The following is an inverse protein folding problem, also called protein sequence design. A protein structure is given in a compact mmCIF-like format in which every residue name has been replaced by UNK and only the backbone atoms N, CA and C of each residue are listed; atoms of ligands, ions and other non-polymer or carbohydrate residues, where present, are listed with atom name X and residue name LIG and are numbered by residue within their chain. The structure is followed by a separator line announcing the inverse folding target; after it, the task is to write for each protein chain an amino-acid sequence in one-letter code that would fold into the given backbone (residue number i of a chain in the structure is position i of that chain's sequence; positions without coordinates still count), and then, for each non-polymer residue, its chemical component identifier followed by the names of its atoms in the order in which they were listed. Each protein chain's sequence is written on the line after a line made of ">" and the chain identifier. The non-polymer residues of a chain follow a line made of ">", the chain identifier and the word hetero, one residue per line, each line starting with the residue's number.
data_IF_680808562975
#
_entry.id   IF_680808562975
#
_cell.length_a   1.000
_cell.length_b   1.000
_cell.length_c   1.000
_cell.angle_alpha   90.00
_cell.angle_beta   90.00
_cell.angle_gamma   90.00
#
_symmetry.space_group_name_H-M   'P 1'
#
loop_
_entity.id
_entity.type
_entity.pdbx_description
1 polymer ?
#
# COMPACT_ATOMS: atom_id res chain seq x y z
N UNK A 1 -22.69 -10.05 -16.28
CA UNK A 1 -21.01 -10.38 -15.31
C UNK A 1 -21.59 -10.45 -14.08
N UNK A 2 -21.15 -11.46 -13.42
CA UNK A 2 -21.27 -11.20 -12.19
C UNK A 2 -20.73 -9.72 -11.35
N UNK A 3 -20.57 -9.02 -10.00
CA UNK A 3 -20.02 -7.92 -9.59
C UNK A 3 -18.44 -8.50 -9.06
N UNK A 4 -17.63 -7.55 -9.31
CA UNK A 4 -16.09 -8.03 -8.48
C UNK A 4 -16.17 -8.64 -7.27
N UNK A 5 -16.10 -9.50 -6.17
CA UNK A 5 -16.08 -9.56 -4.79
C UNK A 5 -15.10 -9.09 -4.29
N UNK A 6 -15.27 -8.05 -3.51
CA UNK A 6 -13.57 -7.57 -2.49
C UNK A 6 -13.61 -7.56 -1.19
N UNK A 7 -12.67 -8.22 -0.34
CA UNK A 7 -12.78 -9.04 0.79
C UNK A 7 -11.57 -7.39 1.55
N UNK A 8 -12.20 -7.12 2.27
CA UNK A 8 -11.44 -6.49 3.17
C UNK A 8 -11.12 -7.31 4.41
N UNK A 9 -9.77 -7.41 4.73
CA UNK A 9 -9.15 -8.14 5.78
C UNK A 9 -8.91 -7.41 7.08
N UNK A 10 -9.53 -6.66 7.76
CA UNK A 10 -9.72 -5.74 8.88
C UNK A 10 -10.47 -4.66 8.86
N UNK A 11 -11.09 -4.29 9.89
CA UNK A 11 -12.26 -3.40 9.87
C UNK A 11 -11.72 -2.22 10.91
N UNK A 12 -10.43 -2.04 10.68
CA UNK A 12 -10.21 -1.04 11.58
C UNK A 12 -10.68 1.13 11.13
N UNK A 13 -9.87 1.50 10.83
CA UNK A 13 -10.36 2.65 10.28
C UNK A 13 -9.90 2.34 8.65
N UNK A 14 -8.62 2.00 8.29
CA UNK A 14 -8.31 1.94 6.81
C UNK A 14 -9.49 1.01 6.54
N UNK A 15 -9.82 -0.25 6.92
CA UNK A 15 -10.91 -1.06 6.54
C UNK A 15 -12.23 -0.44 6.22
N UNK A 16 -12.32 0.61 7.10
CA UNK A 16 -13.89 0.97 7.10
C UNK A 16 -14.11 2.21 5.96
N UNK A 17 -12.29 2.73 5.94
CA UNK A 17 -12.55 3.78 4.80
C UNK A 17 -12.41 3.09 3.33
N UNK A 18 -11.61 1.87 2.91
CA UNK A 18 -11.53 1.34 2.02
C UNK A 18 -12.98 0.37 1.55
N UNK A 19 -13.53 0.39 2.33
CA UNK A 19 -15.10 0.05 2.15
C UNK A 19 -16.07 0.79 1.75
N UNK A 20 -16.14 2.34 2.63
CA UNK A 20 -17.04 3.55 1.72
C UNK A 20 -16.07 3.80 0.46
N UNK A 21 -15.07 3.75 0.26
CA UNK A 21 -14.30 4.46 -0.93
C UNK A 21 -15.20 3.32 -1.97
N UNK A 22 -15.04 1.91 -1.61
CA UNK A 22 -15.13 0.75 -2.81
C UNK A 22 -16.82 1.06 -2.73
N UNK A 23 -17.57 1.03 -2.29
CA UNK A 23 -18.85 1.53 -2.20
C UNK A 23 -19.40 2.38 -3.16
N UNK A 24 -19.11 4.00 -2.44
CA UNK A 24 -19.08 4.82 -3.56
C UNK A 24 -18.92 4.79 -5.08
N UNK A 25 -17.53 4.00 -4.92
CA UNK A 25 -16.80 3.73 -6.98
C UNK A 25 -18.03 2.58 -7.62
N UNK A 26 -19.03 1.89 -6.67
CA UNK A 26 -19.33 0.70 -7.18
C UNK A 26 -18.46 -0.44 -7.83
N UNK A 27 -17.30 -1.04 -6.89
CA UNK A 27 -15.54 -1.10 -7.37
C UNK A 27 -16.52 -2.75 -7.43
N UNK A 28 -17.60 -3.36 -6.82
CA UNK A 28 -17.69 -4.77 -6.19
C UNK A 28 -18.65 -4.90 -5.37
N UNK A 29 -19.08 -6.14 -4.92
CA UNK A 29 -19.53 -6.51 -3.45
C UNK A 29 -18.25 -6.99 -2.74
N UNK A 30 -18.41 -5.81 -1.32
CA UNK A 30 -17.77 -5.98 -0.28
C UNK A 30 -18.09 -7.08 0.74
N UNK A 31 -17.21 -7.71 1.41
CA UNK A 31 -17.13 -7.93 2.65
C UNK A 31 -15.88 -7.18 3.55
N UNK A 32 -16.59 -6.92 4.23
CA UNK A 32 -15.48 -5.94 5.44
C UNK A 32 -15.36 -7.65 7.02
N UNK A 33 -14.23 -7.70 6.58
CA UNK A 33 -13.96 -9.08 8.02
C UNK A 33 -12.69 -8.27 8.69
N UNK A 34 -13.46 -9.16 9.83
CA UNK A 34 -12.10 -8.30 11.32
C UNK A 34 -12.65 -9.76 12.25
N UNK A 35 -11.29 -10.18 13.13
CA UNK A 35 -12.35 -10.88 14.50
C UNK A 35 -12.90 -10.61 15.37
N UNK A 36 -13.03 -9.08 15.68
CA UNK A 36 -14.11 -8.34 16.53
C UNK A 36 -15.24 -8.11 16.17
N UNK A 37 -15.95 -9.16 16.66
CA UNK A 37 -17.23 -9.50 16.69
C UNK A 37 -18.24 -8.10 16.86
N UNK A 38 -18.76 -7.83 16.14
CA UNK A 38 -19.70 -6.72 15.83
C UNK A 38 -18.99 -5.36 14.95
N UNK A 39 -18.09 -4.99 15.04
CA UNK A 39 -17.16 -3.91 14.42
C UNK A 39 -17.04 -4.46 12.58
N UNK A 40 -17.36 -5.05 12.29
CA UNK A 40 -17.26 -5.49 10.61
C UNK A 40 -18.75 -5.34 10.17
N UNK A 41 -19.86 -5.46 11.40
CA UNK A 41 -21.07 -5.73 10.87
C UNK A 41 -21.59 -4.24 11.62
N UNK A 42 -21.31 -3.77 12.20
CA UNK A 42 -21.75 -2.09 12.12
C UNK A 42 -21.07 -1.09 11.21
N UNK A 43 -20.40 -1.19 10.82
CA UNK A 43 -19.50 -0.69 9.93
C UNK A 43 -20.11 -0.91 9.02
N UNK A 44 -20.35 -2.12 8.21
CA UNK A 44 -20.79 -2.20 6.82
C UNK A 44 -22.62 -2.37 6.78
N UNK A 45 -23.32 -1.91 8.19
CA UNK A 45 -24.40 -1.50 8.04
C UNK A 45 -24.43 0.08 7.95
N UNK A 46 -23.96 0.64 8.52
CA UNK A 46 -23.73 2.25 8.74
C UNK A 46 -23.24 2.62 7.19
N UNK A 47 -22.40 2.08 6.31
CA UNK A 47 -21.67 2.62 4.80
C UNK A 47 -22.97 1.87 4.22
N UNK A 48 -23.94 0.78 4.04
CA UNK A 48 -25.09 0.18 3.53
C UNK A 48 -26.14 1.19 3.54
N UNK A 49 -25.75 1.66 4.88
CA UNK A 49 -27.25 3.15 4.82
C UNK A 49 -26.81 4.13 4.02
N UNK A 50 -25.36 4.57 4.01
CA UNK A 50 -25.21 6.08 3.42
C UNK A 50 -25.06 5.21 1.75
N UNK A 51 -24.67 4.25 1.50
CA UNK A 51 -25.06 3.85 -0.21
C UNK A 51 -26.33 4.40 -0.55
N UNK A 52 -27.66 4.23 0.23
CA UNK A 52 -29.00 4.56 -0.23
C UNK A 52 -28.83 6.33 -0.46
N UNK A 53 -28.31 7.16 0.61
CA UNK A 53 -28.11 8.17 0.19
C UNK A 53 -27.18 8.78 -0.98
N UNK A 54 -26.34 8.20 -1.26
CA UNK A 54 -25.59 8.25 -2.64
C UNK A 54 -26.09 7.65 -3.86
N UNK A 55 -27.24 6.80 -3.98
CA UNK A 55 -27.36 6.45 -4.80
C UNK A 55 -26.59 5.16 -5.42
N UNK A 56 -26.09 4.50 -4.62
CA UNK A 56 -25.67 2.88 -5.00
C UNK A 56 -25.61 1.96 -4.35
N UNK A 57 -25.66 0.54 -5.84
CA UNK A 57 -26.50 -0.45 -5.13
C UNK A 57 -24.98 -1.27 -5.00
N UNK A 58 -24.53 -1.66 -3.72
CA UNK A 58 -23.26 -2.51 -3.47
C UNK A 58 -24.05 -3.48 -2.24
N UNK A 59 -23.90 -4.60 -2.75
CA UNK A 59 -24.24 -5.85 -1.74
C UNK A 59 -22.50 -5.29 -0.20
N UNK A 60 -23.07 -5.01 0.97
CA UNK A 60 -21.76 -4.86 1.75
C UNK A 60 -22.44 -5.81 3.10
N UNK A 61 -20.95 -6.25 3.39
CA UNK A 61 -21.56 -7.54 4.54
C UNK A 61 -20.43 -7.40 5.34
N UNK A 62 -20.79 -7.35 6.62
CA UNK A 62 -19.79 -7.51 7.99
C UNK A 62 -19.13 -9.04 8.43
N UNK A 63 -18.77 -9.58 8.71
CA UNK A 63 -17.75 -11.17 8.78
C UNK A 63 -16.72 -11.47 9.40
N UNK A 64 -17.10 -12.23 10.29
CA UNK A 64 -15.92 -12.97 11.26
C UNK A 64 -15.32 -14.36 11.02
N UNK A 65 -15.46 -14.98 9.71
CA UNK A 65 -15.25 -16.08 9.57
C UNK A 65 -14.91 -15.93 7.50
N UNK A 66 -13.47 -16.74 8.18
CA UNK A 66 -13.39 -16.51 6.40
C UNK A 66 -13.82 -17.27 5.28
N UNK A 67 -14.81 -18.17 5.44
CA UNK A 67 -15.28 -18.80 4.97
C UNK A 67 -16.10 -17.42 3.47
N UNK A 68 -16.70 -16.56 4.45
CA UNK A 68 -17.08 -15.14 3.95
C UNK A 68 -16.12 -14.52 3.19
N UNK A 69 -14.96 -14.75 2.70
CA UNK A 69 -14.51 -14.02 1.89
C UNK A 69 -14.23 -15.10 0.69
N UNK A 70 -14.62 -16.57 0.42
CA UNK A 70 -14.57 -17.18 -0.08
C UNK A 70 -15.14 -16.99 -1.79
N UNK A 71 -14.02 -17.12 -2.74
CA UNK A 71 -14.01 -16.64 -3.78
C UNK A 71 -13.98 -14.95 -4.74
N UNK A 72 -13.05 -14.58 -3.70
CA UNK A 72 -12.83 -12.74 -3.59
C UNK A 72 -12.16 -12.77 -5.04
N UNK A 73 -12.18 -12.04 -5.40
CA UNK A 73 -11.39 -11.28 -6.51
C UNK A 73 -10.31 -10.34 -5.91
N UNK A 74 -10.72 -9.95 -4.98
CA UNK A 74 -9.24 -8.91 -4.49
C UNK A 74 -9.51 -9.27 -2.83
N UNK A 75 -8.37 -9.13 -1.67
CA UNK A 75 -8.22 -8.97 -0.83
C UNK A 75 -7.31 -8.06 0.04
N UNK A 76 -7.92 -6.69 0.84
CA UNK A 76 -7.50 -5.71 0.91
C UNK A 76 -6.67 -6.21 2.18
N UNK A 77 -5.34 -6.05 2.96
CA UNK A 77 -5.49 -6.27 4.01
C UNK A 77 -4.97 -5.48 4.66
N UNK A 78 -5.47 -4.87 5.87
CA UNK A 78 -5.01 -4.17 7.05
C UNK A 78 -5.37 -4.71 8.15
N UNK A 79 -5.18 -5.66 8.33
CA UNK A 79 -5.27 -6.34 10.13
C UNK A 79 -3.69 -6.40 10.36
N UNK A 80 -3.92 -5.99 11.70
CA UNK A 80 -2.57 -6.10 12.39
C UNK A 80 -2.70 -4.92 13.43
N UNK A 81 -1.71 -4.76 14.45
CA UNK A 81 -1.68 -3.67 15.46
C UNK A 81 -0.49 -2.37 14.46
N UNK A 82 -1.08 -1.56 14.98
CA UNK A 82 -0.25 -0.26 15.10
C UNK A 82 0.99 -0.16 16.07
N UNK A 83 1.91 0.44 15.88
CA UNK A 83 2.79 0.53 16.80
C UNK A 83 2.42 1.71 18.31
N UNK A 84 2.54 1.03 19.59
CA UNK A 84 2.28 1.97 20.51
C UNK A 84 3.08 2.51 21.11
N UNK A 85 3.03 2.86 21.97
CA UNK A 85 3.94 3.70 23.14
C UNK A 85 4.33 2.70 23.50
N UNK A 86 6.19 2.60 23.91
CA UNK A 86 6.57 1.28 24.92
C UNK A 86 6.62 -0.10 23.99
N UNK A 87 6.58 0.11 22.77
CA UNK A 87 6.14 -1.42 22.19
C UNK A 87 7.66 -0.99 20.89
N UNK A 88 8.64 -2.27 21.50
CA UNK A 88 10.01 -2.22 20.14
C UNK A 88 9.38 -2.66 19.28
N UNK A 89 10.30 -2.37 18.18
CA UNK A 89 10.38 -3.05 16.71
C UNK A 89 10.03 -4.36 16.66
N UNK A 90 10.58 -5.33 17.45
CA UNK A 90 10.89 -6.50 17.60
C UNK A 90 9.18 -6.81 18.01
N UNK A 91 8.38 -6.55 18.68
CA UNK A 91 7.27 -7.05 19.43
C UNK A 91 5.95 -6.57 18.13
N UNK A 92 6.49 -5.22 17.77
CA UNK A 92 5.16 -4.67 16.70
C UNK A 92 5.28 -6.36 15.26
N UNK A 93 6.90 -6.27 14.88
CA UNK A 93 7.18 -7.27 14.01
C UNK A 93 6.78 -8.98 14.53
N UNK A 94 6.97 -9.49 15.59
CA UNK A 94 6.45 -10.68 15.96
C UNK A 94 4.85 -10.69 15.94
N UNK A 95 4.32 -9.18 16.47
CA UNK A 95 2.85 -9.53 16.47
C UNK A 95 1.93 -9.55 15.17
N UNK A 96 2.59 -8.57 14.38
CA UNK A 96 1.84 -8.48 12.88
C UNK A 96 2.43 -9.98 12.15
N UNK A 97 3.52 -10.82 11.67
CA UNK A 97 3.89 -11.81 11.96
C UNK A 97 3.11 -12.79 11.52
N UNK A 98 2.06 -13.03 13.50
CA UNK A 98 1.44 -13.97 13.68
C UNK A 98 0.27 -13.94 13.09
N UNK A 99 -0.50 -12.27 12.89
CA UNK A 99 -1.64 -12.14 11.90
C UNK A 99 -1.29 -12.28 10.82
N UNK A 100 0.08 -12.33 9.95
CA UNK A 100 -0.35 -12.27 8.36
C UNK A 100 -0.09 -13.56 8.23
N UNK A 101 0.33 -14.46 9.04
CA UNK A 101 0.47 -15.87 9.01
C UNK A 101 -1.31 -16.53 9.07
N UNK A 102 -2.00 -15.67 9.97
CA UNK A 102 -3.52 -16.24 9.84
C UNK A 102 -4.49 -15.62 8.98
N UNK A 103 -3.77 -14.50 8.39
CA UNK A 103 -4.39 -14.12 7.40
C UNK A 103 -3.93 -14.55 5.51
N UNK A 104 -3.13 -14.41 5.61
CA UNK A 104 -2.35 -15.85 4.61
C UNK A 104 -3.25 -17.26 4.53
N UNK A 105 -2.93 -18.15 5.77
CA UNK A 105 -3.35 -19.04 5.90
C UNK A 105 -4.94 -19.24 5.64
N UNK A 106 -6.15 -18.27 6.00
CA UNK A 106 -7.46 -18.18 5.54
C UNK A 106 -7.39 -17.73 4.20
N UNK A 107 -6.63 -16.69 3.51
CA UNK A 107 -6.57 -16.64 2.19
C UNK A 107 -6.45 -17.91 1.30
N UNK A 108 -5.50 -18.57 1.12
CA UNK A 108 -5.05 -19.59 0.95
C UNK A 108 -5.99 -20.58 0.74
N UNK A 109 -7.22 -20.65 1.86
CA UNK A 109 -8.41 -21.86 2.03
C UNK A 109 -9.18 -21.13 1.41
N UNK A 110 -9.61 -19.87 1.32
CA UNK A 110 -11.06 -19.74 0.86
C UNK A 110 -11.04 -18.62 -0.46
N UNK A 111 -9.63 -18.21 -0.64
CA UNK A 111 -9.28 -17.00 -2.10
C UNK A 111 -8.17 -17.57 -2.57
N UNK A 112 -8.20 -18.37 -2.84
CA UNK A 112 -6.72 -18.77 -3.52
C UNK A 112 -6.53 -18.21 -4.92
N UNK A 113 -7.06 -17.56 -5.52
CA UNK A 113 -7.35 -17.13 -6.78
C UNK A 113 -7.02 -15.16 -6.60
N UNK A 114 -7.35 -14.74 -5.32
CA UNK A 114 -7.30 -13.08 -5.50
C UNK A 114 -6.07 -12.82 -5.89
N UNK A 115 -6.10 -11.12 -6.15
CA UNK A 115 -5.20 -10.46 -6.16
C UNK A 115 -5.32 -9.90 -4.96
N UNK A 116 -3.81 -9.71 -3.62
CA UNK A 116 -4.03 -9.63 -2.66
C UNK A 116 -3.00 -8.50 -2.20
N UNK A 117 -3.88 -7.35 -1.79
CA UNK A 117 -2.83 -5.97 -1.25
C UNK A 117 -2.44 -5.41 0.19
N UNK A 118 -1.52 -5.92 0.17
CA UNK A 118 -1.10 -5.56 1.79
C UNK A 118 -0.87 -3.90 1.93
N UNK A 119 -1.47 -3.95 3.24
CA UNK A 119 -1.50 -2.37 3.54
C UNK A 119 -0.43 -2.73 5.06
N UNK A 120 -0.94 -3.83 6.13
CA UNK A 120 0.04 -3.92 7.48
C UNK A 120 1.67 -2.94 7.17
N UNK A 121 1.63 -2.85 8.52
CA UNK A 121 3.39 -2.22 8.71
C UNK A 121 4.02 -3.46 9.49
N UNK A 122 4.93 -3.36 9.63
CA UNK A 122 5.96 -3.14 8.82
C UNK A 122 5.93 -3.12 6.81
N UNK A 123 5.27 -2.88 5.95
CA UNK A 123 5.18 -3.25 5.14
C UNK A 123 5.75 -4.04 4.25
N UNK A 124 7.09 -3.48 3.98
CA UNK A 124 7.87 -5.07 3.02
C UNK A 124 8.01 -6.19 3.79
N UNK A 125 8.24 -6.22 5.01
CA UNK A 125 8.48 -7.53 5.64
C UNK A 125 6.90 -8.27 6.00
N UNK A 126 6.15 -7.99 6.28
CA UNK A 126 4.67 -8.44 5.94
C UNK A 126 4.03 -8.44 4.59
N UNK A 127 4.12 -7.93 3.53
CA UNK A 127 3.76 -7.95 2.13
C UNK A 127 5.09 -9.52 1.69
N UNK A 128 6.03 -9.93 1.90
CA UNK A 128 6.80 -10.69 2.09
C UNK A 128 5.97 -12.11 2.44
N UNK A 129 6.13 -11.55 3.83
CA UNK A 129 5.61 -12.79 5.12
C UNK A 129 3.81 -13.32 4.36
N UNK A 130 3.24 -12.72 4.13
CA UNK A 130 1.75 -12.78 3.42
C UNK A 130 1.83 -13.89 2.36
N UNK A 131 2.85 -13.40 1.68
CA UNK A 131 3.04 -14.13 0.32
C UNK A 131 3.40 -15.92 0.87
N UNK A 132 4.37 -15.64 1.52
CA UNK A 132 4.92 -17.21 1.79
C UNK A 132 3.71 -17.59 2.66
N UNK A 133 2.85 -16.83 3.26
CA UNK A 133 1.86 -18.20 4.12
C UNK A 133 0.63 -18.02 3.43
N UNK A 134 0.57 -17.66 2.45
CA UNK A 134 -0.57 -17.44 1.63
C UNK A 134 0.09 -19.07 0.16
N UNK A 135 0.91 -19.15 0.03
CA UNK A 135 1.32 -19.75 -1.15
C UNK A 135 0.70 -19.04 -2.55
N UNK A 136 0.52 -17.91 -2.82
CA UNK A 136 -0.30 -17.39 -3.47
C UNK A 136 1.19 -17.05 -4.81
N UNK A 137 0.54 -16.95 -6.18
CA UNK A 137 1.46 -16.77 -7.05
C UNK A 137 2.53 -14.99 -6.67
N UNK A 138 3.49 -14.82 -6.99
CA UNK A 138 4.08 -13.95 -6.54
C UNK A 138 3.68 -12.39 -7.04
N UNK A 139 3.44 -12.43 -8.60
CA UNK A 139 2.52 -11.42 -9.10
C UNK A 139 1.12 -10.54 -8.42
N UNK A 140 0.26 -12.13 -7.85
CA UNK A 140 -1.03 -11.46 -7.40
C UNK A 140 -0.84 -11.22 -6.19
N UNK A 141 0.75 -10.97 -5.11
CA UNK A 141 0.81 -10.31 -4.17
C UNK A 141 1.40 -9.18 -3.75
N UNK A 142 0.75 -7.97 -3.41
CA UNK A 142 1.33 -6.81 -3.86
C UNK A 142 1.29 -5.76 -2.46
N UNK A 143 2.30 -4.91 -2.28
CA UNK A 143 1.90 -4.20 -1.12
C UNK A 143 1.58 -2.60 -1.37
N UNK A 144 0.69 -1.98 -0.63
CA UNK A 144 0.60 -0.43 -0.96
C UNK A 144 1.66 0.18 -0.62
N UNK A 145 2.80 0.55 -0.94
CA UNK A 145 3.72 1.34 -0.23
C UNK A 145 4.10 2.88 -1.02
N UNK A 146 4.87 3.06 -2.25
CA UNK A 146 5.31 4.14 -2.90
C UNK A 146 3.73 5.03 -3.60
N UNK A 147 2.88 4.19 -3.84
CA UNK A 147 1.49 4.84 -4.45
C UNK A 147 1.00 5.91 -3.12
N UNK A 148 1.29 6.02 -2.11
CA UNK A 148 0.86 6.70 -1.00
C UNK A 148 1.73 7.54 -0.50
N UNK A 149 3.00 7.26 -0.60
CA UNK A 149 4.58 7.98 -0.57
C UNK A 149 4.48 9.15 -1.79
N UNK A 150 4.35 8.83 -3.01
CA UNK A 150 4.42 9.66 -4.33
C UNK A 150 3.10 10.57 -4.18
N UNK A 151 1.81 9.95 -3.46
CA UNK A 151 0.52 10.83 -3.40
C UNK A 151 1.07 12.16 -2.49
N UNK A 152 2.24 11.59 -1.30
CA UNK A 152 2.54 13.52 -0.41
C UNK A 152 3.61 13.63 -1.09
N UNK A 153 4.37 13.03 -1.91
CA UNK A 153 5.34 13.79 -2.88
C UNK A 153 5.12 14.77 -3.32
N UNK A 154 3.92 14.29 -4.54
CA UNK A 154 2.69 15.34 -5.29
C UNK A 154 2.20 16.54 -4.70
N UNK A 155 1.37 15.98 -3.39
CA UNK A 155 0.78 17.18 -3.06
C UNK A 155 1.66 18.31 -2.05
N UNK A 156 2.62 17.90 -1.84
CA UNK A 156 4.14 18.87 -1.12
C UNK A 156 4.62 19.17 -2.28
N UNK A 157 4.86 19.17 -3.66
CA UNK A 157 5.19 19.85 -4.68
C UNK A 157 3.80 20.95 -5.35
N UNK A 158 2.54 20.23 -5.26
CA UNK A 158 1.44 21.41 -5.42
C UNK A 158 1.21 22.34 -4.20
N UNK A 159 1.30 22.05 -3.57
CA UNK A 159 1.28 23.18 -2.17
C UNK A 159 2.37 24.12 -2.50
N UNK A 160 4.01 23.54 -2.85
CA UNK A 160 5.06 24.55 -3.10
C UNK A 160 4.81 25.32 -4.22
N UNK A 161 4.63 25.14 -5.31
CA UNK A 161 4.13 25.35 -7.10
C UNK A 161 2.82 26.09 -7.31
N UNK A 162 2.01 25.82 -6.32
CA UNK A 162 0.43 26.28 -6.85
C UNK A 162 -0.30 25.54 -7.83
N UNK A 163 0.57 24.45 -8.15
CA UNK A 163 0.15 23.54 -9.33
C UNK A 163 -1.06 22.81 -9.30
N UNK A 164 -2.15 22.15 -9.71
CA UNK A 164 -3.08 21.08 -9.70
C UNK A 164 -2.32 19.77 -9.49
N UNK A 165 -2.36 19.21 -8.52
CA UNK A 165 -2.01 18.07 -8.72
C UNK A 165 -2.62 16.73 -9.53
N UNK A 166 -3.19 17.53 -9.95
CA UNK A 166 -3.23 16.28 -11.47
C UNK A 166 -2.23 16.26 -12.73
N UNK A 167 -1.78 17.57 -12.43
CA UNK A 167 -0.43 17.71 -13.15
C UNK A 167 0.64 17.44 -13.17
N UNK A 168 1.00 16.76 -11.58
CA UNK A 168 1.93 16.55 -11.09
C UNK A 168 2.57 14.24 -11.24
N UNK A 169 3.41 13.95 -11.36
CA UNK A 169 3.81 12.91 -11.93
C UNK A 169 4.61 12.75 -10.31
N UNK A 170 4.75 12.13 -9.48
CA UNK A 170 5.67 12.18 -8.16
C UNK A 170 5.55 10.57 -8.42
N UNK A 171 7.10 10.21 -8.20
CA UNK A 171 7.53 9.00 -8.00
C UNK A 171 8.66 8.89 -6.52
N UNK A 172 8.41 7.60 -5.58
CA UNK A 172 8.80 7.37 -4.68
C UNK A 172 8.83 5.88 -4.72
N UNK A 173 10.42 5.21 -4.41
CA UNK A 173 10.99 3.59 -4.50
C UNK A 173 11.45 3.57 -3.19
N UNK A 174 11.82 2.26 -3.00
CA UNK A 174 12.42 1.62 -2.07
C UNK A 174 11.55 0.93 -1.11
N UNK A 175 11.71 1.03 0.24
CA UNK A 175 11.10 0.43 1.63
C UNK A 175 9.88 1.29 1.66
N UNK A 176 9.07 0.88 2.34
CA UNK A 176 7.87 1.74 3.07
C UNK A 176 8.11 2.15 4.38
N UNK A 177 9.38 3.59 4.31
CA UNK A 177 9.68 3.94 5.62
C UNK A 177 10.57 5.34 5.61
N UNK A 178 11.16 5.81 6.41
CA UNK A 178 11.97 6.85 6.41
C UNK A 178 13.15 6.73 5.64
N UNK A 179 13.56 5.39 4.62
CA UNK A 179 14.82 5.65 3.65
C UNK A 179 13.79 5.17 2.49
N UNK A 180 12.56 5.67 2.18
CA UNK A 180 12.18 5.96 1.15
C UNK A 180 12.95 6.79 0.12
N UNK A 181 12.99 6.54 -1.04
CA UNK A 181 13.70 7.24 -2.35
C UNK A 181 12.65 8.26 -3.04
N UNK A 182 12.53 9.04 -2.83
CA UNK A 182 11.71 10.12 -4.17
C UNK A 182 12.85 10.03 -4.85
N UNK A 183 12.66 10.08 -6.23
CA UNK A 183 12.97 10.33 -7.26
C UNK A 183 12.70 11.40 -8.32
N UNK A 184 13.37 12.44 -7.44
CA UNK A 184 13.60 14.42 -7.78
C UNK A 184 13.78 14.21 -9.59
N UNK A 185 14.36 13.21 -10.04
CA UNK A 185 14.80 13.32 -11.74
C UNK A 185 13.68 12.76 -12.79
N UNK A 186 12.94 12.51 -11.72
CA UNK A 186 12.04 11.12 -12.61
C UNK A 186 10.46 11.96 -12.15
N UNK A 187 10.56 12.62 -11.14
CA UNK A 187 9.27 13.35 -11.25
C UNK A 187 9.23 14.84 -11.70
N UNK A 188 7.93 14.96 -12.11
CA UNK A 188 7.95 16.02 -13.06
C UNK A 188 5.99 17.23 -12.59
N UNK A 189 6.49 18.05 -13.04
CA UNK A 189 5.26 19.34 -12.63
C UNK A 189 5.17 19.78 -14.09
N UNK A 190 3.74 19.16 -14.83
CA UNK A 190 3.28 19.73 -15.73
C UNK A 190 4.50 19.38 -17.40
N UNK A 191 4.63 17.74 -17.00
CA UNK A 191 5.89 17.12 -17.61
C UNK A 191 7.72 18.01 -17.95
N UNK A 192 7.90 18.57 -16.68
CA UNK A 192 9.08 19.22 -16.60
C UNK A 192 9.54 18.62 -15.47
N UNK A 193 10.28 18.00 -15.75
CA UNK A 193 11.56 17.86 -14.21
C UNK A 193 11.71 18.49 -13.42
N UNK A 194 11.85 17.58 -11.82
CA UNK A 194 11.65 19.10 -10.45
C UNK A 194 12.98 20.07 -10.99
N UNK A 195 13.97 19.07 -11.27
CA UNK A 195 15.44 20.18 -11.32
C UNK A 195 15.62 21.12 -12.18
N UNK A 196 14.80 20.89 -13.40
CA UNK A 196 14.52 21.55 -14.61
C UNK A 196 13.90 23.21 -13.72
N UNK A 197 12.85 22.53 -13.27
CA UNK A 197 12.29 23.75 -12.21
C UNK A 197 12.67 24.58 -11.38
N UNK A 198 13.79 23.90 -10.87
CA UNK A 198 14.63 24.77 -9.62
C UNK A 198 15.31 26.04 -10.62
N UNK A 199 16.16 25.21 -11.65
CA UNK A 199 16.58 26.22 -12.59
C UNK A 199 15.88 27.38 -13.36
N UNK A 200 14.58 27.09 -13.75
CA UNK A 200 13.45 28.11 -13.92
C UNK A 200 13.02 29.02 -13.10
N UNK A 201 13.37 29.15 -11.90
CA UNK A 201 12.94 29.86 -10.12
C UNK A 201 11.44 29.45 -9.62
N UNK A 202 10.79 28.45 -10.06
CA UNK A 202 10.03 28.13 -9.50
C UNK A 202 10.00 27.70 -7.82
N UNK A 203 11.23 27.03 -7.26
CA UNK A 203 11.85 26.46 -6.58
C UNK A 203 13.40 26.78 -6.06
N UNK A 204 13.70 26.60 -4.97
CA UNK A 204 14.79 26.84 -4.72
C UNK A 204 14.81 25.05 -4.19
N UNK A 205 16.84 24.76 -4.41
CA UNK A 205 17.40 23.53 -3.87
C UNK A 205 16.95 23.13 -2.81
N UNK A 206 17.05 23.75 -1.98
CA UNK A 206 16.56 23.77 -0.33
C UNK A 206 14.90 23.84 -0.30
N UNK A 207 14.25 24.11 -0.46
CA UNK A 207 12.57 24.18 -0.82
C UNK A 207 12.71 22.53 -0.63
N UNK A 208 13.20 22.56 -2.53
CA UNK A 208 13.00 21.17 -3.05
C UNK A 208 13.42 19.90 -2.24
N UNK A 209 14.46 20.12 -1.79
CA UNK A 209 15.49 19.04 -0.31
C UNK A 209 14.41 19.11 1.16
N UNK A 210 13.32 19.99 1.27
CA UNK A 210 12.82 20.34 2.34
C UNK A 210 11.41 19.64 2.30
N UNK A 211 11.15 19.40 0.93
CA UNK A 211 9.87 18.85 0.27
C UNK A 211 10.12 17.09 0.32
N UNK A 212 11.12 16.93 -0.27
CA UNK A 212 12.15 15.71 -0.13
C UNK A 212 12.06 14.80 1.61
N UNK A 213 12.83 15.59 2.42
CA UNK A 213 12.78 15.43 3.87
C UNK A 213 11.42 15.25 4.69
N UNK A 214 10.01 16.13 4.19
CA UNK A 214 8.99 16.31 4.61
C UNK A 214 8.36 15.04 3.86
N UNK A 215 8.49 14.53 2.49
CA UNK A 215 7.73 13.62 2.11
C UNK A 215 8.40 11.92 3.21
N UNK A 216 9.41 11.73 2.93
CA UNK A 216 10.03 10.54 3.91
C UNK A 216 9.70 10.36 5.65
N UNK A 217 9.08 11.74 5.79
CA UNK A 217 8.49 12.54 7.57
C UNK A 217 7.09 12.47 7.40
N UNK A 218 6.33 12.12 6.55
CA UNK A 218 4.96 12.37 6.21
C UNK A 218 3.84 11.51 6.87
N UNK A 219 4.18 10.39 6.97
CA UNK A 219 3.67 9.27 8.32
C UNK A 219 3.69 9.65 9.87
N UNK A 220 5.18 10.16 10.05
CA UNK A 220 4.87 10.68 11.69
C UNK A 220 4.63 12.07 11.91
N UNK A 221 4.62 13.03 10.31
CA UNK A 221 3.52 14.04 10.96
C UNK A 221 2.41 13.60 11.28
N UNK A 222 1.84 13.00 10.39
CA UNK A 222 0.27 12.86 10.53
C UNK A 222 0.35 12.29 11.89
N UNK A 223 0.85 11.31 12.58
CA UNK A 223 0.53 10.62 13.67
C UNK A 223 0.52 11.42 14.73
N UNK A 224 1.82 12.62 14.29
CA UNK A 224 2.29 13.45 15.63
C UNK A 224 0.90 14.56 15.84
N UNK A 225 0.17 14.79 14.42
CA UNK A 225 -0.96 16.18 14.70
C UNK A 225 -2.10 14.87 15.22
N UNK A 226 -2.49 13.75 15.31
CA UNK A 226 -3.82 12.95 15.32
C UNK A 226 -3.75 12.46 17.01
N UNK A 227 -2.06 13.00 17.37
CA UNK A 227 -2.28 11.92 18.76
C UNK A 227 -2.26 10.75 18.89
N UNK A 228 -2.92 9.95 18.45
CA UNK A 228 -3.74 8.36 18.14
C UNK A 228 -4.18 8.19 16.92
N UNK A 229 -3.66 6.98 16.76
CA UNK A 229 -3.70 6.58 15.47
C UNK A 229 -2.80 6.85 14.49
N UNK A 230 -3.29 7.21 13.19
CA UNK A 230 -2.39 6.95 11.86
C UNK A 230 -3.07 7.51 10.79
N UNK A 231 -2.32 8.20 9.49
CA UNK A 231 -2.97 8.20 8.36
C UNK A 231 -4.37 7.08 7.96
N UNK A 232 -4.66 6.77 7.47
CA UNK A 232 -6.08 5.87 7.16
C UNK A 232 -7.04 6.50 5.89
N UNK A 233 -6.99 8.14 5.50
CA UNK A 233 -7.69 7.97 3.98
C UNK A 233 -6.57 8.29 3.11
N UNK A 234 -5.65 8.60 2.89
CA UNK A 234 -4.66 8.50 1.96
C UNK A 234 -3.77 7.08 1.54
N UNK A 235 -4.19 5.46 2.38
CA UNK A 235 -3.38 4.69 2.45
C UNK A 235 -4.85 4.12 1.97
N UNK A 236 -6.08 3.96 2.46
CA UNK A 236 -6.90 3.61 1.66
C UNK A 236 -7.41 3.63 -0.04
N UNK A 237 -7.70 5.25 0.01
CA UNK A 237 -7.27 5.40 -1.49
C UNK A 237 -6.46 5.04 -3.02
N UNK A 238 -4.87 4.66 -1.98
CA UNK A 238 -4.04 4.14 -2.77
C UNK A 238 -4.42 2.71 -2.99
N UNK A 239 -4.80 1.86 -1.88
CA UNK A 239 -5.48 0.68 -2.62
C UNK A 239 -6.14 0.28 -3.25
N UNK A 240 -6.87 1.25 -2.99
CA UNK A 240 -8.37 1.35 -3.99
C UNK A 240 -7.96 1.96 -5.30
N UNK A 241 -6.82 2.63 -5.59
CA UNK A 241 -6.51 2.70 -7.31
C UNK A 241 -5.57 2.01 -7.70
N UNK A 242 -4.77 0.86 -6.81
CA UNK A 242 -4.32 -0.39 -7.08
C UNK A 242 -5.26 -1.69 -7.39
N UNK A 243 -6.20 -1.73 -6.61
CA UNK A 243 -7.59 -2.90 -6.46
C UNK A 243 -8.32 -2.74 -8.13
N UNK A 244 -8.37 -1.22 -8.22
CA UNK A 244 -9.30 -0.70 -9.46
C UNK A 244 -8.76 -0.68 -10.96
N UNK A 245 -7.05 -0.78 -10.78
CA UNK A 245 -6.23 -1.17 -11.80
C UNK A 245 -6.29 -2.63 -12.07
N UNK A 246 -5.99 -3.32 -10.69
CA UNK A 246 -6.19 -5.04 -10.86
C UNK A 246 -7.87 -5.32 -11.52
N UNK A 247 -8.95 -5.43 -11.27
CA UNK A 247 -10.08 -5.35 -11.54
C UNK A 247 -10.95 -4.67 -13.19
N UNK A 248 -9.81 -3.42 -13.20
CA UNK A 248 -10.67 -2.66 -14.69
C UNK A 248 -9.88 -3.19 -15.67
N UNK A 249 -8.60 -4.25 -15.61
CA UNK A 249 -7.50 -3.94 -16.49
C UNK A 249 -6.88 -2.97 -17.17
N UNK A 250 -6.77 -1.60 -15.78
CA UNK A 250 -6.53 -0.22 -16.44
C UNK A 250 -4.93 -0.62 -16.78
N UNK A 251 -4.10 -1.42 -16.93
CA UNK A 251 -2.63 -1.60 -16.96
C UNK A 251 -1.94 0.16 -16.18
N UNK A 252 -2.22 0.65 -15.35
CA UNK A 252 -1.49 1.92 -14.58
C UNK A 252 -0.10 1.16 -14.21
N UNK A 253 0.93 2.24 -14.39
CA UNK A 253 2.03 2.04 -13.82
C UNK A 253 1.64 3.06 -12.25
N UNK A 254 1.83 2.14 -11.19
CA UNK A 254 2.00 2.37 -9.94
C UNK A 254 3.53 2.02 -8.95
N UNK A 255 3.46 2.90 -8.22
CA UNK A 255 4.84 2.42 -7.52
C UNK A 255 4.53 1.51 -5.88
N UNK A 256 4.65 0.21 -6.31
CA UNK A 256 4.35 -0.65 -5.46
C UNK A 256 5.16 -1.32 -4.60
N UNK A 257 5.33 -2.07 -3.25
CA UNK A 257 6.20 -2.97 -3.07
C UNK A 257 6.04 -4.34 -3.96
N UNK A 258 6.69 -4.87 -4.94
CA UNK A 258 6.63 -6.07 -5.45
C UNK A 258 7.79 -7.05 -5.10
N UNK A 259 7.39 -8.07 -6.05
CA UNK A 259 8.71 -9.12 -5.83
C UNK A 259 9.44 -9.39 -7.00
N UNK A 260 10.53 -8.72 -6.68
CA UNK A 260 11.72 -8.87 -8.41
C UNK A 260 12.95 -10.40 -8.08
N UNK A 261 12.59 -10.11 -9.31
CA UNK A 261 13.31 -11.77 -9.67
C UNK A 261 14.73 -11.65 -10.62
N UNK A 262 14.90 -9.82 -10.54
CA UNK A 262 16.34 -9.51 -11.13
C UNK A 262 16.24 -8.08 -11.68
N UNK A 263 14.49 -7.63 -11.86
CA UNK A 263 14.97 -5.67 -11.78
C UNK A 263 15.58 -5.24 -10.85
N UNK A 264 16.46 -4.11 -10.91
CA UNK A 264 17.37 -3.23 -10.43
C UNK A 264 18.42 -3.99 -9.70
N UNK A 265 18.91 -5.16 -10.42
CA UNK A 265 19.77 -5.95 -9.76
C UNK A 265 19.69 -6.91 -8.27
N UNK A 266 17.73 -7.02 -8.13
CA UNK A 266 17.61 -7.46 -6.67
C UNK A 266 16.79 -9.01 -7.55
N UNK A 267 17.28 -9.79 -6.44
CA UNK A 267 15.94 -10.90 -6.16
C UNK A 267 15.50 -11.22 -4.47
N UNK A 268 14.77 -11.93 -4.90
CA UNK A 268 13.76 -12.59 -3.73
C UNK A 268 13.57 -11.66 -2.63
N UNK A 269 13.22 -10.15 -3.38
CA UNK A 269 12.31 -9.63 -1.92
C UNK A 269 11.67 -8.93 -2.56
N UNK A 270 10.93 -8.45 -1.74
CA UNK A 270 9.60 -7.07 -1.65
C UNK A 270 10.06 -6.12 -1.74
N UNK A 271 9.92 -5.12 -2.79
CA UNK A 271 10.61 -3.38 -2.50
C UNK A 271 9.66 -2.73 -3.43
N UNK A 272 9.39 -1.89 -3.50
CA UNK A 272 8.54 -0.49 -4.04
C UNK A 272 9.51 -0.06 -5.35
N UNK A 273 8.48 0.15 -6.48
CA UNK A 273 9.18 0.19 -7.71
C UNK A 273 8.06 0.57 -8.35
N UNK A 274 8.64 0.88 -9.63
CA UNK A 274 7.07 1.14 -10.48
C UNK A 274 6.53 -0.14 -11.62
N UNK A 275 5.37 -0.33 -11.06
CA UNK A 275 5.42 -1.85 -11.56
C UNK A 275 3.75 -1.31 -12.37
N UNK A 276 3.60 -2.09 -13.71
CA UNK A 276 2.40 -2.03 -14.56
C UNK A 276 1.02 -3.39 -13.67
N UNK A 277 0.23 -2.64 -13.01
CA UNK A 277 -1.02 -3.67 -12.25
C UNK A 277 -2.06 -3.72 -13.55
N UNK A 278 -1.94 -5.05 -13.90
CA UNK A 278 -3.21 -5.35 -14.72
C UNK A 278 -4.00 -6.42 -14.25
N UNK A 279 -5.17 -7.09 -15.09
CA UNK A 279 -5.85 -8.54 -14.87
C UNK A 279 -5.05 -9.41 -14.00
N UNK A 280 -3.70 -9.73 -15.00
CA UNK A 280 -2.68 -10.56 -14.21
C UNK A 280 -2.03 -10.25 -12.96
N UNK A 281 -2.33 -9.04 -12.41
CA UNK A 281 -1.21 -8.80 -11.23
C UNK A 281 -0.44 -7.54 -11.43
N UNK A 282 0.71 -7.76 -10.84
CA UNK A 282 2.06 -7.14 -11.18
C UNK A 282 2.56 -7.68 -12.25
N UNK A 283 2.64 -7.38 -13.52
CA UNK A 283 2.32 -7.83 -14.59
C UNK A 283 3.70 -7.44 -15.37
N UNK A 284 4.13 -6.19 -14.85
CA UNK A 284 5.67 -5.48 -15.23
C UNK A 284 6.07 -4.82 -14.24
N UNK A 285 7.55 -4.59 -14.30
CA UNK A 285 8.59 -3.66 -13.26
C UNK A 285 8.89 -2.48 -14.95
N UNK A 286 8.89 -1.96 -13.95
CA UNK A 286 9.63 -0.33 -14.80
C UNK A 286 11.11 -0.14 -14.16
N UNK A 287 11.68 -0.37 -14.62
CA UNK A 287 12.87 0.00 -14.14
C UNK A 287 13.26 1.88 -14.54
N UNK A 288 13.54 2.67 -13.91
CA UNK A 288 14.43 3.81 -13.54
C UNK A 288 15.80 3.64 -14.10
N UNK A 289 16.28 4.85 -14.89
CA UNK A 289 17.71 5.16 -14.90
C UNK A 289 17.93 5.88 -13.84
N UNK A 290 18.68 5.55 -12.87
CA UNK A 290 19.63 6.12 -11.64
C UNK A 290 20.32 6.17 -11.86
N UNK A 291 20.86 7.02 -10.89
CA UNK A 291 21.79 8.24 -10.98
C UNK A 291 23.17 7.46 -9.24
N UNK A 292 24.41 7.90 -9.46
CA UNK A 292 25.08 6.88 -8.21
C UNK A 292 24.51 7.25 -6.86
N UNK A 293 24.03 8.97 -6.79
CA UNK A 293 23.84 8.92 -5.82
C UNK A 293 22.02 8.43 -4.86
N UNK A 294 20.69 8.23 -6.14
CA UNK A 294 19.61 7.12 -6.50
C UNK A 294 20.20 5.99 -5.95
N UNK A 295 21.39 5.39 -6.72
CA UNK A 295 21.57 4.15 -6.32
C UNK A 295 22.22 3.65 -4.91
N UNK A 296 22.94 4.73 -4.32
CA UNK A 296 23.50 4.71 -3.24
C UNK A 296 21.74 4.58 -1.87
N UNK A 297 20.98 5.47 -2.06
CA UNK A 297 19.82 5.73 -1.58
C UNK A 297 18.95 4.09 -1.58
N UNK A 298 19.03 3.93 -2.77
CA UNK A 298 18.23 2.65 -3.47
C UNK A 298 18.42 1.80 -1.99
N UNK A 299 20.12 1.39 -2.09
CA UNK A 299 20.45 0.29 -2.10
C UNK A 299 20.74 0.33 -0.39
N UNK A 300 20.62 1.42 0.43
CA UNK A 300 20.45 1.43 1.43
C UNK A 300 18.80 0.99 2.27
N UNK A 301 17.94 1.52 1.21
CA UNK A 301 16.66 1.41 1.42
C UNK A 301 16.41 -0.26 1.61
N UNK A 302 16.83 -0.92 0.27
CA UNK A 302 16.55 -2.57 -0.05
C UNK A 302 17.54 -3.48 1.24
N UNK A 303 18.60 -2.39 1.77
CA UNK A 303 19.22 -3.14 2.93
C UNK A 303 18.20 -2.82 4.08
N UNK A 304 17.56 -1.81 4.69
CA UNK A 304 16.67 -1.74 5.50
C UNK A 304 15.63 -2.84 5.50
N UNK A 305 15.04 -3.03 4.17
CA UNK A 305 13.78 -4.24 4.10
C UNK A 305 14.84 -5.72 4.42
N UNK A 306 15.93 -5.60 3.86
CA UNK A 306 16.54 -7.27 4.46
C UNK A 306 16.46 -7.49 5.42
N UNK A 307 17.09 -6.41 6.30
CA UNK A 307 17.12 -6.15 7.82
C UNK A 307 15.95 -7.27 8.43
N UNK A 308 14.57 -6.67 8.00
CA UNK A 308 13.40 -6.67 8.33
C UNK A 308 12.98 -8.12 7.92
N UNK A 309 13.53 -8.76 6.81
CA UNK A 309 13.10 -9.94 6.55
C UNK A 309 13.72 -10.90 7.08
N UNK A 310 14.87 -10.73 7.73
CA UNK A 310 15.78 -11.92 8.75
C UNK A 310 15.35 -11.14 9.53
N UNK A 311 14.86 -10.54 10.30
CA UNK A 311 14.03 -10.57 11.69
C UNK A 311 12.95 -10.78 11.81
N UNK A 312 12.20 -11.61 10.85
CA UNK A 312 10.82 -12.02 10.78
C UNK A 312 11.65 -14.21 10.75
N UNK A 313 12.28 -14.10 9.82
CA UNK A 313 12.86 -15.48 9.87
C UNK A 313 13.70 -16.00 10.92
N UNK A 314 14.07 -15.25 12.21
CA UNK A 314 14.54 -14.93 13.23
C UNK A 314 13.42 -15.64 14.16
N UNK A 315 12.05 -14.43 14.06
CA UNK A 315 10.88 -15.08 14.52
C UNK A 315 10.19 -16.06 14.27
N UNK A 316 10.28 -16.61 12.71
CA UNK A 316 9.05 -17.59 12.52
C UNK A 316 10.16 -18.41 11.76
N UNK A 317 11.02 -19.43 12.26
CA UNK A 317 11.52 -20.17 11.45
C UNK A 317 10.62 -21.28 10.12
N UNK A 318 9.53 -21.21 10.24
CA UNK A 318 9.01 -21.56 8.98
C UNK A 318 9.31 -20.91 7.42
N UNK A 319 9.23 -19.65 7.56
CA UNK A 319 9.68 -18.48 6.93
C UNK A 319 11.15 -18.60 5.92
N UNK A 320 11.39 -18.65 4.74
CA UNK A 320 12.16 -19.48 4.24
C UNK A 320 13.14 -18.38 3.22
#
# INVERSE_FOLDING_TARGET
>A
MARAKIALIGAGMIGGTLAHIAAREELGDIILFDIAEGTPQGKSLDIAEASAVFGKDITLKGANDYADIAGADVCIVTAGVPRKPGMSRDDLLGINLKVMKAVGEGIKAHAPNAFVICITNPLDAMVWALQQFSGLPKEKVIGMAGVLDSARFAYFLAEKTGVSVEDIHAWTLGGHGDDMVPMVRHSTVGGLPLPELVKQGWMTQEELDGIVKRTRGGGGEIVALLKTGSAFYAPAESAIAMATSYLKDKKRVLPCATFLTGQYGLKDLYVGVPVVIGAGGAERVIEFETNDDEKAMFAASVASVQGLMEACKQIDPSLK
#
